data_IF_468944192775
#
_entry.id   IF_468944192775
#
_cell.length_a   1.000
_cell.length_b   1.000
_cell.length_c   1.000
_cell.angle_alpha   90.00
_cell.angle_beta   90.00
_cell.angle_gamma   90.00
#
_symmetry.space_group_name_H-M   'P 1'
#
loop_
_entity.id
_entity.type
_entity.pdbx_description
1 polymer ?
#
# COMPACT_ATOMS: atom_id res chain seq x y z
N UNK A 1 11.14 28.00 -16.64
CA UNK A 1 10.86 26.33 -16.37
C UNK A 1 9.84 26.11 -17.17
N UNK A 2 9.11 24.91 -16.74
CA UNK A 2 7.93 24.59 -16.59
C UNK A 2 7.19 24.48 -15.58
N UNK A 3 5.68 24.74 -15.32
CA UNK A 3 4.85 24.71 -13.93
C UNK A 3 3.68 25.23 -14.47
N UNK A 4 2.75 24.43 -13.61
CA UNK A 4 1.00 24.94 -13.77
C UNK A 4 0.39 26.15 -12.97
N UNK A 5 -0.46 26.19 -13.54
CA UNK A 5 -1.21 27.66 -13.22
C UNK A 5 -2.53 27.00 -13.20
N UNK A 6 -3.33 27.93 -11.85
CA UNK A 6 -4.60 27.53 -12.20
C UNK A 6 -5.51 28.37 -12.78
N UNK A 7 -6.71 27.66 -13.34
CA UNK A 7 -7.36 28.34 -14.40
C UNK A 7 -8.78 28.80 -13.78
N UNK A 8 -9.09 28.74 -12.07
CA UNK A 8 -10.33 28.53 -11.95
C UNK A 8 -9.78 28.85 -10.59
N UNK A 9 -10.63 29.39 -9.57
CA UNK A 9 -10.60 29.27 -8.02
C UNK A 9 -10.89 28.23 -7.58
N UNK A 10 -10.30 28.08 -6.38
CA UNK A 10 -10.26 26.63 -5.89
C UNK A 10 -10.15 26.88 -4.34
N UNK A 11 -11.09 26.06 -3.67
CA UNK A 11 -11.77 26.04 -2.20
C UNK A 11 -10.44 25.42 -1.62
N UNK A 12 -10.44 25.56 0.23
CA UNK A 12 -9.54 24.85 0.62
C UNK A 12 -10.21 23.12 1.03
N UNK A 13 -9.20 22.58 1.03
CA UNK A 13 -9.66 20.85 0.32
C UNK A 13 -10.24 20.24 -0.49
N UNK A 14 -9.71 21.36 -1.55
CA UNK A 14 -10.47 21.07 -2.82
C UNK A 14 -9.38 20.01 -3.87
N UNK A 15 -9.35 18.83 -4.72
CA UNK A 15 -8.83 18.05 -5.02
C UNK A 15 -8.32 18.79 -6.96
N UNK A 16 -7.16 19.11 -6.79
CA UNK A 16 -6.62 20.18 -8.12
C UNK A 16 -6.62 19.06 -9.15
N UNK A 17 -5.68 18.13 -9.32
CA UNK A 17 -5.58 16.63 -9.85
C UNK A 17 -4.85 15.72 -9.17
N UNK A 18 -5.66 14.13 -9.73
CA UNK A 18 -5.18 12.79 -9.47
C UNK A 18 -4.90 12.35 -10.95
N UNK A 19 -3.30 11.57 -10.09
CA UNK A 19 -2.63 10.75 -11.48
C UNK A 19 -2.11 9.50 -10.53
N UNK A 20 -2.75 8.51 -11.96
CA UNK A 20 -1.99 7.06 -11.09
C UNK A 20 -0.44 6.74 -11.82
N UNK A 21 0.23 6.69 -10.81
CA UNK A 21 2.24 6.38 -11.41
C UNK A 21 2.02 5.78 -12.09
N UNK A 22 3.16 6.70 -13.42
CA UNK A 22 3.88 5.81 -13.87
C UNK A 22 4.05 4.34 -13.89
N UNK A 23 4.75 4.56 -13.10
CA UNK A 23 6.20 3.29 -12.77
C UNK A 23 6.12 3.60 -10.98
N UNK A 24 5.74 2.76 -10.07
CA UNK A 24 5.29 2.72 -8.65
C UNK A 24 6.25 1.16 -8.39
N UNK A 25 6.99 0.90 -7.62
CA UNK A 25 7.96 -0.08 -6.88
C UNK A 25 7.93 0.02 -5.41
N UNK A 26 7.97 -0.98 -4.58
CA UNK A 26 8.54 -1.12 -3.11
C UNK A 26 10.03 -0.74 -3.37
N UNK A 27 10.51 0.05 -1.91
CA UNK A 27 12.25 0.58 -1.44
C UNK A 27 12.56 -1.30 -1.38
N UNK A 28 13.78 -1.73 -2.00
CA UNK A 28 14.77 -2.59 -1.37
C UNK A 28 14.42 -3.19 -0.40
N UNK A 29 15.21 -2.30 0.76
CA UNK A 29 15.08 -2.22 2.14
C UNK A 29 13.81 -2.64 2.95
N UNK A 30 12.77 -1.94 2.63
CA UNK A 30 11.33 -2.87 3.21
C UNK A 30 11.13 -3.99 2.50
N UNK A 31 12.22 -4.71 1.76
CA UNK A 31 12.18 -6.28 2.20
C UNK A 31 12.88 -6.76 2.80
N UNK A 32 13.99 -6.39 3.00
CA UNK A 32 15.11 -6.21 4.11
C UNK A 32 14.17 -6.26 5.65
N UNK A 33 13.25 -5.54 5.45
CA UNK A 33 13.17 -5.39 6.92
C UNK A 33 11.49 -6.33 7.18
N UNK A 34 11.24 -7.21 6.01
CA UNK A 34 9.90 -7.92 6.11
C UNK A 34 8.77 -6.83 5.97
N UNK A 35 8.60 -5.68 5.14
CA UNK A 35 7.48 -4.70 5.11
C UNK A 35 6.49 -5.20 3.81
N UNK A 36 5.61 -6.44 4.12
CA UNK A 36 4.46 -7.18 3.33
C UNK A 36 4.11 -5.82 2.82
N UNK A 37 3.70 -5.38 1.58
CA UNK A 37 3.15 -4.99 0.94
C UNK A 37 2.83 -5.23 -0.61
N UNK A 38 1.67 -4.82 -0.90
CA UNK A 38 0.86 -5.04 -2.73
C UNK A 38 2.08 -4.41 -3.32
N UNK A 39 2.33 -5.04 -4.74
CA UNK A 39 3.27 -4.49 -5.22
C UNK A 39 2.64 -3.76 -6.57
N UNK A 40 1.60 -3.45 -6.62
CA UNK A 40 0.59 -2.68 -7.58
C UNK A 40 0.04 -1.60 -7.18
N UNK A 41 -0.69 -1.27 -5.86
CA UNK A 41 -1.10 -0.06 -5.18
C UNK A 41 -0.64 0.20 -3.83
N UNK A 42 0.70 -0.83 -3.54
CA UNK A 42 1.24 -0.30 -2.40
C UNK A 42 0.66 -0.80 -1.15
N UNK A 43 -0.51 -1.06 -0.62
CA UNK A 43 -1.26 -1.17 0.23
C UNK A 43 -0.69 -2.11 0.86
N UNK A 44 -0.73 -1.68 2.38
CA UNK A 44 -0.24 -3.24 3.17
C UNK A 44 -1.14 -4.42 2.93
N UNK A 45 0.28 -5.76 3.29
CA UNK A 45 -0.03 -6.63 3.35
C UNK A 45 -0.54 -7.51 4.94
N UNK A 46 -0.15 -7.09 5.85
CA UNK A 46 0.10 -7.00 7.30
C UNK A 46 -0.68 -6.68 8.35
N UNK A 47 -1.72 -6.75 9.10
CA UNK A 47 -2.49 -6.21 10.08
C UNK A 47 -1.76 -4.98 10.60
N UNK A 48 -2.41 -4.16 11.22
CA UNK A 48 -2.31 -3.12 11.78
C UNK A 48 -1.48 -3.83 13.19
N UNK A 49 -1.78 -4.50 13.84
CA UNK A 49 -1.72 -5.50 14.66
C UNK A 49 0.05 -6.40 14.27
N UNK A 50 -0.09 -6.67 13.31
CA UNK A 50 1.54 -7.12 12.75
C UNK A 50 2.25 -6.61 12.92
N UNK A 51 2.19 -5.04 11.96
CA UNK A 51 2.77 -4.23 11.86
C UNK A 51 3.69 -3.79 12.69
N UNK A 52 2.53 -3.33 13.92
CA UNK A 52 3.45 -2.66 15.51
C UNK A 52 4.49 -3.81 15.75
N UNK A 53 3.92 -4.80 16.09
CA UNK A 53 3.93 -6.03 16.30
C UNK A 53 6.12 -6.09 15.79
N UNK A 54 5.73 -6.03 14.59
CA UNK A 54 7.33 -6.59 13.66
C UNK A 54 8.44 -5.07 13.93
N UNK A 55 7.96 -3.81 14.25
CA UNK A 55 7.80 -2.47 14.18
C UNK A 55 8.87 -2.13 15.45
N UNK A 56 8.29 -2.82 16.57
CA UNK A 56 8.25 -2.36 17.82
C UNK A 56 9.18 -3.81 18.36
N UNK A 57 9.22 -4.81 17.52
CA UNK A 57 9.45 -6.30 18.79
C UNK A 57 9.02 -6.82 19.64
N UNK A 58 7.65 -6.00 20.18
CA UNK A 58 7.01 -6.70 21.00
C UNK A 58 5.28 -7.34 20.70
N UNK A 59 5.37 -8.85 20.69
CA UNK A 59 4.66 -9.50 20.52
C UNK A 59 3.59 -9.46 21.43
N UNK A 60 3.63 -8.97 22.94
CA UNK A 60 2.65 -8.54 23.73
C UNK A 60 1.81 -6.89 23.24
N UNK A 61 1.85 -6.56 22.55
CA UNK A 61 1.77 -5.38 22.38
C UNK A 61 -0.09 -5.99 21.52
N UNK A 62 -1.31 -4.98 21.87
CA UNK A 62 -2.69 -5.74 21.42
C UNK A 62 -2.95 -4.12 20.88
N UNK A 63 -3.44 -3.87 20.09
CA UNK A 63 -4.02 -2.46 19.27
C UNK A 63 -5.46 -2.38 19.70
N UNK A 64 -5.68 -1.15 20.48
CA UNK A 64 -7.14 -0.98 21.45
C UNK A 64 -8.61 -1.26 20.14
N UNK A 65 -7.95 -0.81 18.72
CA UNK A 65 -9.09 -0.65 17.83
C UNK A 65 -8.40 -1.56 16.46
N UNK A 66 -8.90 -2.89 16.65
CA UNK A 66 -9.10 -3.98 15.76
C UNK A 66 -9.68 -3.95 14.43
N UNK A 67 -11.06 -2.81 14.79
CA UNK A 67 -11.38 -2.39 13.47
C UNK A 67 -11.11 -1.58 12.31
N UNK A 68 -10.68 -0.68 13.17
CA UNK A 68 -9.82 0.25 12.26
C UNK A 68 -8.45 -0.09 10.90
N UNK A 69 -8.35 -1.64 11.56
CA UNK A 69 -7.17 -2.27 10.78
C UNK A 69 -7.96 -2.37 8.80
N UNK A 70 -7.50 -2.44 7.61
CA UNK A 70 -8.28 -2.18 6.48
C UNK A 70 -7.85 -3.56 5.65
N UNK A 71 -6.55 -4.08 6.07
CA UNK A 71 -6.09 -5.20 5.93
C UNK A 71 -6.86 -6.38 5.60
N UNK A 72 -7.13 -7.13 4.31
CA UNK A 72 -8.16 -8.13 4.24
C UNK A 72 -7.64 -9.35 3.54
N UNK A 73 -6.76 -10.29 4.94
CA UNK A 73 -5.56 -11.66 4.67
C UNK A 73 -5.71 -12.13 3.20
N UNK A 74 -7.54 -12.90 3.78
CA UNK A 74 -8.09 -13.38 2.53
C UNK A 74 -8.08 -13.45 1.27
N UNK A 75 -7.83 -12.22 0.97
CA UNK A 75 -8.40 -11.22 -0.37
C UNK A 75 -6.89 -11.32 -1.25
N UNK A 76 -5.10 -11.68 -0.70
CA UNK A 76 -4.33 -11.18 -0.39
C UNK A 76 -3.74 -13.18 -1.96
N UNK A 77 -3.07 -12.59 -2.87
CA UNK A 77 -2.85 -13.54 -3.67
C UNK A 77 -1.31 -13.72 -4.30
N UNK A 78 -0.66 -14.26 -4.68
CA UNK A 78 0.97 -14.05 -5.16
C UNK A 78 0.91 -14.92 -6.66
N UNK A 79 2.20 -13.98 -7.05
CA UNK A 79 2.43 -14.75 -8.59
C UNK A 79 3.07 -15.96 -8.76
N UNK A 80 2.65 -17.23 -8.82
CA UNK A 80 2.71 -18.29 -9.09
C UNK A 80 4.56 -18.59 -9.68
N UNK A 81 4.90 -17.89 -10.54
CA UNK A 81 6.39 -17.65 -10.85
C UNK A 81 7.30 -17.16 -9.80
N UNK A 82 6.96 -16.09 -8.94
CA UNK A 82 8.03 -15.07 -8.41
C UNK A 82 7.66 -14.90 -7.04
N UNK A 83 6.25 -15.50 -6.60
CA UNK A 83 5.71 -15.10 -5.30
C UNK A 83 5.77 -14.59 -4.90
N UNK A 84 5.81 -12.95 -5.77
CA UNK A 84 5.27 -11.70 -5.41
C UNK A 84 3.42 -11.31 -5.19
N UNK A 85 3.24 -10.77 -4.05
CA UNK A 85 2.00 -10.52 -3.15
C UNK A 85 0.98 -9.43 -3.62
N UNK A 86 0.19 -9.56 -4.12
CA UNK A 86 -0.61 -8.16 -4.19
C UNK A 86 -2.19 -8.95 -3.30
N UNK A 87 -2.33 -7.49 -2.77
CA UNK A 87 -3.34 -7.59 -1.97
C UNK A 87 -5.02 -8.12 -2.23
N UNK A 88 -5.29 -7.81 -3.76
CA UNK A 88 -6.24 -8.88 -4.56
C UNK A 88 -5.84 -9.55 -6.05
N UNK A 89 -6.47 -9.88 -6.71
CA UNK A 89 -6.45 -10.71 -7.96
C UNK A 89 -6.54 -9.62 -8.47
N UNK A 90 -7.88 -8.49 -8.45
CA UNK A 90 -7.79 -7.36 -9.12
C UNK A 90 -6.29 -6.73 -9.70
N UNK A 91 -5.48 -6.08 -7.91
CA UNK A 91 -4.28 -5.59 -7.74
C UNK A 91 -3.27 -6.58 -9.12
N UNK A 92 -3.36 -8.19 -9.00
CA UNK A 92 -2.31 -9.05 -9.23
C UNK A 92 -2.41 -8.62 -11.03
N UNK A 93 -4.03 -8.86 -11.35
CA UNK A 93 -4.17 -8.67 -12.92
C UNK A 93 -3.55 -7.26 -13.11
N UNK A 94 -4.01 -5.96 -12.38
CA UNK A 94 -3.42 -4.77 -12.91
C UNK A 94 -1.99 -4.72 -13.44
N UNK A 95 -1.30 -5.10 -12.26
CA UNK A 95 0.15 -5.09 -12.26
C UNK A 95 0.13 -5.83 -13.39
N UNK A 96 -0.01 -7.17 -13.97
CA UNK A 96 0.68 -7.68 -14.93
C UNK A 96 0.08 -7.40 -16.77
N UNK A 97 -0.42 -6.37 -16.73
CA UNK A 97 -0.92 -5.51 -17.96
C UNK A 97 0.33 -4.60 -18.53
#
# INVERSE_FOLDING_TARGET
GKGLVALKSYKEGEIIFEEKPVICCQFAWNGDYDYAACDNCMAPLETAQENVRRLTDRRTIVLPFPECCGTKKELITECSACGTKYCSVECFKEAYQ
#
